data_IF_002249775524
#
_entry.id   IF_002249775524
#
_cell.length_a   1.000
_cell.length_b   1.000
_cell.length_c   1.000
_cell.angle_alpha   90.00
_cell.angle_beta   90.00
_cell.angle_gamma   90.00
#
_symmetry.space_group_name_H-M   'P 1'
#
loop_
_entity.id
_entity.type
_entity.pdbx_description
1 polymer ?
#
# COMPACT_ATOMS: atom_id res chain seq x y z
N UNK A 1 13.67 -17.39 -17.25
CA UNK A 1 14.25 -16.36 -16.52
C UNK A 1 13.33 -15.91 -15.24
N UNK A 2 13.88 -15.79 -13.78
CA UNK A 2 13.06 -15.49 -12.74
C UNK A 2 13.23 -13.94 -12.28
N UNK A 3 12.00 -13.31 -11.36
CA UNK A 3 12.15 -11.88 -10.82
C UNK A 3 12.19 -12.84 -9.73
N UNK A 4 12.44 -11.22 -8.35
CA UNK A 4 11.99 -11.37 -7.08
C UNK A 4 11.44 -10.39 -6.77
N UNK A 5 10.70 -10.29 -6.11
CA UNK A 5 9.54 -8.99 -6.00
C UNK A 5 9.90 -9.26 -4.10
N UNK A 6 10.20 -8.03 -3.71
CA UNK A 6 10.28 -8.24 -1.84
C UNK A 6 9.17 -6.77 -1.41
N UNK A 7 8.50 -7.50 -0.78
CA UNK A 7 7.59 -6.26 0.01
C UNK A 7 7.72 -6.06 1.55
N UNK A 8 8.59 -4.86 2.16
CA UNK A 8 8.80 -4.64 3.26
C UNK A 8 7.65 -3.89 4.24
N UNK A 9 7.07 -5.11 4.79
CA UNK A 9 6.22 -4.49 6.05
C UNK A 9 6.73 -3.91 7.04
N UNK A 10 6.49 -3.32 8.19
CA UNK A 10 6.61 -2.85 9.39
C UNK A 10 6.70 -3.73 10.20
N UNK A 11 6.04 -5.04 10.05
CA UNK A 11 6.16 -6.06 11.11
C UNK A 11 6.28 -7.22 9.95
N UNK A 12 6.21 -7.63 8.75
CA UNK A 12 6.87 -8.94 7.95
C UNK A 12 7.66 -8.11 6.49
N UNK A 13 8.40 -8.90 5.94
CA UNK A 13 8.78 -8.74 4.57
C UNK A 13 8.55 -9.97 3.96
N UNK A 14 7.57 -9.69 2.64
CA UNK A 14 7.23 -10.89 1.87
C UNK A 14 8.39 -11.04 0.81
N UNK A 15 8.48 -11.93 0.26
CA UNK A 15 9.17 -12.44 -0.97
C UNK A 15 8.41 -13.32 -1.77
N UNK A 16 8.70 -12.86 -3.18
CA UNK A 16 7.78 -13.25 -4.32
C UNK A 16 8.63 -13.83 -5.19
N UNK A 17 8.54 -15.15 -6.10
CA UNK A 17 9.73 -15.72 -7.20
C UNK A 17 8.32 -15.86 -8.25
N UNK A 18 8.68 -14.81 -9.29
CA UNK A 18 8.04 -14.45 -10.54
C UNK A 18 8.24 -14.98 -11.62
N UNK A 19 8.22 -15.88 -12.54
CA UNK A 19 8.42 -16.14 -13.77
C UNK A 19 8.27 -15.20 -15.19
N UNK A 20 8.58 -15.51 -16.20
CA UNK A 20 8.73 -14.48 -17.42
C UNK A 20 7.12 -14.82 -17.44
N UNK A 21 6.21 -15.34 -17.39
CA UNK A 21 5.34 -15.37 -17.65
C UNK A 21 4.32 -13.99 -16.26
N UNK A 22 4.55 -13.58 -15.24
CA UNK A 22 4.72 -12.80 -14.96
C UNK A 22 3.35 -13.39 -13.52
N UNK A 23 3.74 -15.17 -13.21
CA UNK A 23 2.81 -15.53 -12.71
C UNK A 23 3.80 -16.20 -11.46
N UNK A 24 3.29 -15.88 -10.16
CA UNK A 24 3.60 -15.85 -8.94
C UNK A 24 4.47 -17.66 -8.03
N UNK A 25 5.46 -17.87 -8.71
CA UNK A 25 5.77 -19.26 -8.32
C UNK A 25 5.73 -19.96 -7.00
N UNK A 26 6.32 -19.05 -5.97
CA UNK A 26 6.03 -19.53 -4.49
C UNK A 26 6.41 -17.55 -3.83
N UNK A 27 6.38 -18.03 -2.57
CA UNK A 27 6.64 -16.85 -2.14
C UNK A 27 6.91 -17.53 -0.62
N UNK A 28 7.54 -16.57 0.49
CA UNK A 28 7.82 -16.43 1.63
C UNK A 28 7.68 -15.09 2.10
N UNK A 29 7.02 -15.72 3.72
CA UNK A 29 7.18 -14.17 4.46
C UNK A 29 8.01 -14.16 5.72
N UNK A 30 8.42 -13.40 6.32
CA UNK A 30 9.78 -13.54 7.39
C UNK A 30 9.54 -12.51 8.51
N UNK A 31 9.87 -12.06 9.22
CA UNK A 31 9.79 -11.29 10.65
C UNK A 31 10.61 -9.76 9.95
N UNK A 32 10.16 -8.91 9.95
CA UNK A 32 11.27 -8.07 9.42
C UNK A 32 11.75 -7.70 11.20
N UNK A 33 13.22 -7.26 11.00
CA UNK A 33 14.50 -7.34 11.79
C UNK A 33 14.64 -5.70 12.32
N UNK A 34 14.38 -5.34 13.71
CA UNK A 34 14.25 -3.95 13.97
C UNK A 34 15.85 -3.40 14.82
N UNK A 35 16.85 -3.95 14.07
CA UNK A 35 17.95 -3.86 13.96
C UNK A 35 19.01 -3.20 13.05
N UNK A 36 17.83 -2.89 12.01
CA UNK A 36 18.59 -1.56 10.98
C UNK A 36 18.68 -2.04 9.61
N UNK A 37 18.94 -1.21 8.88
CA UNK A 37 18.70 -1.52 7.03
C UNK A 37 19.70 -2.52 6.86
N UNK A 38 20.88 -2.88 7.58
CA UNK A 38 21.41 -4.11 6.98
C UNK A 38 21.01 -5.32 6.94
N UNK A 39 20.75 -5.17 8.73
CA UNK A 39 19.72 -6.44 8.88
C UNK A 39 18.74 -6.76 8.16
N UNK A 40 18.03 -5.84 7.48
CA UNK A 40 16.54 -5.99 6.75
C UNK A 40 17.00 -6.47 5.32
N UNK A 41 18.10 -6.04 4.94
CA UNK A 41 18.64 -6.29 3.33
C UNK A 41 19.16 -8.19 3.81
N UNK A 42 20.34 -8.10 4.64
CA UNK A 42 20.49 -10.05 5.00
C UNK A 42 19.13 -10.76 5.08
N UNK A 43 18.46 -10.41 6.23
CA UNK A 43 17.48 -10.94 5.82
C UNK A 43 16.56 -11.11 4.56
N UNK A 44 16.39 -10.20 3.72
CA UNK A 44 15.70 -10.16 2.43
C UNK A 44 16.70 -11.59 1.87
N UNK A 45 17.90 -11.11 1.59
CA UNK A 45 18.76 -12.18 0.98
C UNK A 45 18.94 -13.47 1.01
N UNK A 46 18.45 -14.08 2.49
CA UNK A 46 18.00 -15.15 3.30
C UNK A 46 16.90 -15.67 2.72
N UNK A 47 15.98 -15.30 3.08
CA UNK A 47 14.65 -15.29 2.48
C UNK A 47 14.55 -15.70 0.68
N UNK A 48 15.70 -14.78 -0.56
CA UNK A 48 15.54 -15.17 -1.70
C UNK A 48 16.14 -16.49 -1.47
N UNK A 49 17.39 -16.78 -1.03
CA UNK A 49 18.28 -17.95 -1.07
C UNK A 49 17.25 -19.42 -0.60
N UNK A 50 16.09 -18.97 0.32
CA UNK A 50 15.34 -20.13 0.70
C UNK A 50 14.57 -20.12 -0.33
N UNK A 51 14.19 -19.62 -1.35
CA UNK A 51 12.95 -19.81 -1.82
C UNK A 51 13.81 -20.33 -3.54
N UNK A 52 14.67 -19.68 -3.55
CA UNK A 52 15.87 -20.42 -4.64
C UNK A 52 16.11 -21.61 -4.82
N UNK A 53 16.04 -21.98 -3.15
CA UNK A 53 16.55 -23.52 -2.91
C UNK A 53 15.86 -24.29 -3.31
N UNK A 54 13.97 -24.02 -2.71
CA UNK A 54 13.07 -24.77 -3.10
C UNK A 54 12.30 -25.35 -4.09
N UNK A 55 12.89 -24.38 -4.77
CA UNK A 55 12.62 -24.53 -6.73
C UNK A 55 13.61 -24.82 -7.39
N UNK A 56 14.76 -25.14 -6.97
CA UNK A 56 15.87 -25.57 -7.74
C UNK A 56 16.63 -24.56 -8.61
N UNK A 57 16.09 -23.40 -8.40
CA UNK A 57 16.72 -22.22 -9.56
C UNK A 57 18.10 -21.80 -8.62
N UNK A 58 18.83 -21.35 -9.67
CA UNK A 58 20.14 -21.04 -9.43
C UNK A 58 19.89 -19.25 -9.45
N UNK A 59 21.02 -18.86 -8.49
CA UNK A 59 21.24 -17.25 -8.58
C UNK A 59 21.20 -16.49 -10.13
N UNK A 60 22.03 -17.14 -10.84
CA UNK A 60 22.12 -16.88 -12.17
C UNK A 60 20.85 -16.58 -13.10
N UNK A 61 19.91 -17.59 -12.89
CA UNK A 61 19.02 -17.56 -13.71
C UNK A 61 17.62 -16.51 -12.85
N UNK A 62 18.28 -15.71 -12.08
CA UNK A 62 17.25 -14.38 -11.61
C UNK A 62 17.66 -12.88 -12.24
N UNK A 63 16.61 -12.47 -13.03
CA UNK A 63 17.00 -11.85 -14.10
C UNK A 63 16.79 -10.19 -12.99
N UNK A 64 16.04 -10.08 -12.00
CA UNK A 64 16.34 -8.82 -11.04
C UNK A 64 15.52 -8.87 -9.74
N UNK A 65 15.82 -8.05 -9.23
CA UNK A 65 15.17 -7.67 -7.33
C UNK A 65 14.26 -6.49 -7.46
N UNK A 66 12.85 -6.43 -7.38
CA UNK A 66 12.31 -5.53 -7.34
C UNK A 66 12.01 -5.34 -5.78
N UNK A 67 12.32 -3.77 -4.87
CA UNK A 67 12.16 -3.85 -3.61
C UNK A 67 10.93 -2.91 -3.24
N UNK A 68 9.87 -3.14 -2.93
CA UNK A 68 8.90 -2.08 -2.27
C UNK A 68 9.18 -2.24 -0.68
N UNK A 69 9.00 -0.62 -0.70
CA UNK A 69 9.12 -0.01 0.72
C UNK A 69 7.67 0.61 0.94
N UNK A 70 7.24 0.63 2.12
CA UNK A 70 7.11 2.09 2.53
C UNK A 70 7.38 3.78 2.68
N UNK A 71 6.60 4.37 2.48
CA UNK A 71 7.47 5.93 2.71
C UNK A 71 7.68 6.64 1.25
N UNK A 72 8.72 7.69 1.22
CA UNK A 72 9.51 8.40 0.29
C UNK A 72 10.54 7.99 -0.20
N UNK A 73 10.73 7.90 -1.34
CA UNK A 73 12.13 7.20 -1.92
C UNK A 73 12.27 8.44 -2.45
N UNK A 74 13.94 8.70 -2.87
CA UNK A 74 14.98 9.97 -3.78
C UNK A 74 14.07 10.05 -5.20
N UNK A 75 14.80 11.04 -6.20
CA UNK A 75 14.44 11.24 -7.18
C UNK A 75 14.93 9.86 -8.54
N UNK A 76 16.04 9.45 -7.60
CA UNK A 76 16.93 8.48 -8.29
C UNK A 76 16.08 7.31 -8.20
N UNK A 77 15.57 6.61 -7.39
CA UNK A 77 15.01 5.27 -7.11
C UNK A 77 16.53 4.75 -6.45
N UNK A 78 17.57 5.60 -5.06
CA UNK A 78 18.51 4.94 -4.70
C UNK A 78 17.90 4.69 -2.86
N UNK A 79 17.37 5.85 -2.62
CA UNK A 79 17.48 6.08 -1.48
C UNK A 79 15.69 5.92 -0.81
N UNK A 80 15.72 5.41 0.96
CA UNK A 80 14.88 5.62 1.62
C UNK A 80 14.78 6.98 2.17
N UNK A 81 13.91 7.97 1.87
CA UNK A 81 13.68 9.19 2.55
C UNK A 81 13.84 8.84 3.99
N UNK A 82 12.41 8.82 4.33
CA UNK A 82 11.84 8.67 5.20
C UNK A 82 10.33 7.42 5.28
N UNK A 83 10.53 6.45 6.51
CA UNK A 83 9.93 4.82 5.75
C UNK A 83 9.78 5.09 7.76
N UNK A 84 9.07 5.57 7.96
CA UNK A 84 8.87 5.95 10.05
C UNK A 84 8.54 4.39 10.39
N UNK A 85 7.44 3.77 9.47
CA UNK A 85 7.31 2.39 10.28
C UNK A 85 8.41 1.28 10.06
N UNK A 86 9.20 2.04 9.57
CA UNK A 86 10.50 0.55 9.16
C UNK A 86 11.72 1.42 9.89
N UNK A 87 11.59 2.61 10.68
CA UNK A 87 12.40 3.19 11.03
C UNK A 87 14.07 3.85 10.81
N UNK A 88 13.25 3.93 9.09
CA UNK A 88 14.99 4.57 7.94
C UNK A 88 14.50 5.47 7.40
N UNK A 89 15.78 6.80 8.07
CA UNK A 89 15.72 7.70 7.52
C UNK A 89 16.80 8.08 6.57
N UNK A 90 17.03 8.65 5.51
CA UNK A 90 18.37 8.81 4.55
C UNK A 90 18.57 7.27 4.07
N UNK A 91 18.43 6.26 4.33
CA UNK A 91 19.00 4.75 3.84
C UNK A 91 19.22 4.76 2.32
N UNK A 92 20.54 4.24 2.06
CA UNK A 92 20.80 4.04 0.55
C UNK A 92 20.21 2.18 0.24
N UNK A 93 18.97 2.15 0.85
CA UNK A 93 19.03 0.69 0.69
C UNK A 93 18.74 0.48 -0.69
N UNK A 94 18.88 0.55 -2.07
CA UNK A 94 19.38 0.05 -3.15
C UNK A 94 20.84 -0.48 -2.92
N UNK A 95 21.97 0.80 -2.88
CA UNK A 95 23.37 -0.10 -2.79
C UNK A 95 23.36 -0.75 -1.91
N UNK A 96 22.96 -0.77 -0.67
CA UNK A 96 22.94 -1.96 0.58
C UNK A 96 22.41 -3.47 -0.02
N UNK A 97 20.95 -3.30 -0.85
CA UNK A 97 20.82 -4.65 -1.52
C UNK A 97 21.43 -4.76 -2.86
N UNK A 98 21.97 -4.05 -3.34
CA UNK A 98 22.75 -4.28 -5.13
C UNK A 98 24.13 -5.04 -4.31
N UNK A 99 24.44 -4.82 -2.97
CA UNK A 99 25.99 -5.22 -2.36
C UNK A 99 25.48 -6.57 -2.11
N UNK A 100 24.04 -7.26 -1.70
CA UNK A 100 23.71 -8.33 -1.25
C UNK A 100 23.42 -9.09 -2.48
N UNK A 101 23.00 -8.63 -3.54
CA UNK A 101 22.91 -9.41 -4.78
C UNK A 101 23.81 -9.13 -5.73
N UNK A 102 25.00 -8.65 -5.64
CA UNK A 102 26.01 -9.01 -6.46
C UNK A 102 25.66 -7.93 -8.01
N UNK A 103 25.56 -8.79 -9.04
CA UNK A 103 25.58 -8.26 -10.76
C UNK A 103 23.78 -8.40 -10.90
N UNK A 104 22.73 -8.79 -9.77
CA UNK A 104 21.65 -9.07 -10.06
C UNK A 104 21.32 -7.50 -9.68
N UNK A 105 20.36 -7.14 -11.01
CA UNK A 105 20.39 -5.76 -10.82
C UNK A 105 19.16 -5.75 -9.85
N UNK A 106 18.76 -4.29 -8.88
CA UNK A 106 18.29 -3.94 -7.81
C UNK A 106 17.19 -2.86 -7.88
N UNK A 107 16.03 -2.99 -8.00
CA UNK A 107 15.04 -1.44 -8.06
C UNK A 107 14.28 -1.49 -6.92
N UNK A 108 13.78 0.13 -7.06
CA UNK A 108 13.56 0.45 -5.56
C UNK A 108 12.09 1.01 -5.98
N UNK A 109 11.26 0.82 -5.51
CA UNK A 109 9.71 1.83 -5.30
C UNK A 109 9.17 1.93 -4.06
N UNK A 110 8.40 2.56 -4.12
CA UNK A 110 7.15 2.97 -2.76
C UNK A 110 6.54 1.58 -3.26
N UNK A 111 5.64 1.24 -2.14
CA UNK A 111 4.89 -0.13 -2.11
C UNK A 111 3.17 0.60 -2.84
N UNK A 112 2.70 1.15 -2.64
CA UNK A 112 1.68 1.89 -3.23
C UNK A 112 2.24 2.08 -5.11
N UNK A 113 3.16 2.55 -5.28
CA UNK A 113 3.85 2.86 -6.94
C UNK A 113 3.86 1.30 -7.72
N UNK A 114 4.91 0.16 -7.10
CA UNK A 114 4.67 -0.94 -6.98
C UNK A 114 3.39 -2.06 -7.32
N UNK A 115 2.57 -1.81 -6.30
CA UNK A 115 1.39 -2.18 -6.12
C UNK A 115 0.65 -1.99 -7.70
N UNK A 116 0.80 -0.59 -8.16
CA UNK A 116 0.03 0.01 -9.17
C UNK A 116 1.01 -0.73 -10.25
N UNK A 117 2.15 -1.43 -10.25
CA UNK A 117 3.19 -1.36 -11.56
C UNK A 117 3.02 -2.92 -11.43
N UNK A 118 1.85 -3.70 -10.07
CA UNK A 118 1.18 -4.93 -10.42
C UNK A 118 0.36 -4.94 -11.38
N UNK A 119 -0.20 -4.28 -10.91
CA UNK A 119 -1.71 -4.21 -12.05
C UNK A 119 -1.78 -3.60 -13.75
N UNK A 120 -0.41 -3.26 -13.69
CA UNK A 120 -0.30 -2.87 -15.15
C UNK A 120 0.26 -3.55 -15.94
N UNK A 121 1.41 -4.90 -15.18
CA UNK A 121 2.29 -5.96 -16.07
C UNK A 121 1.25 -7.15 -15.87
N UNK A 122 0.42 -7.48 -14.51
CA UNK A 122 -0.40 -8.75 -14.36
C UNK A 122 -1.53 -8.39 -13.98
N UNK A 123 -2.05 -7.44 -13.77
CA UNK A 123 -3.91 -7.18 -12.99
C UNK A 123 -4.45 -6.57 -14.00
N UNK A 124 -5.06 -5.63 -13.07
CA UNK A 124 -6.52 -4.68 -14.17
C UNK A 124 -5.91 -3.54 -14.96
N UNK A 125 -4.94 -3.45 -15.11
CA UNK A 125 -4.42 -2.35 -15.59
C UNK A 125 -3.74 -2.70 -16.97
N UNK A 126 -3.62 -3.93 -17.10
CA UNK A 126 -2.97 -4.66 -18.74
C UNK A 126 -3.63 -3.93 -20.09
N UNK A 127 -3.01 -3.14 -20.73
CA UNK A 127 -3.05 -2.50 -22.17
C UNK A 127 -3.38 -1.26 -21.85
N UNK A 128 -3.88 -0.81 -20.50
CA UNK A 128 -4.39 0.61 -20.10
C UNK A 128 -3.36 1.68 -20.51
N UNK A 129 -3.33 2.84 -20.86
CA UNK A 129 -2.54 3.53 -20.80
C UNK A 129 -2.48 4.66 -19.90
N UNK A 130 -4.04 5.21 -19.32
CA UNK A 130 -4.20 5.68 -18.54
C UNK A 130 -4.96 5.25 -17.22
N UNK A 131 -4.07 4.68 -15.96
CA UNK A 131 -5.18 4.28 -15.10
C UNK A 131 -4.32 4.43 -13.56
N UNK A 132 -5.56 4.55 -12.73
CA UNK A 132 -5.30 4.54 -11.51
C UNK A 132 -5.52 3.72 -10.44
N UNK A 133 -4.97 3.57 -9.34
CA UNK A 133 -4.98 2.59 -8.01
C UNK A 133 -5.56 3.39 -6.98
N UNK A 134 -5.83 2.92 -6.41
CA UNK A 134 -5.86 3.11 -4.85
C UNK A 134 -5.82 2.00 -3.91
N UNK A 135 -4.95 1.97 -2.79
CA UNK A 135 -4.53 1.49 -2.31
C UNK A 135 -5.75 1.78 -0.50
N UNK A 136 -6.40 0.96 -0.24
CA UNK A 136 -7.06 1.29 0.87
C UNK A 136 -6.97 0.84 2.24
N UNK A 137 -6.10 0.94 3.11
CA UNK A 137 -5.12 0.21 3.81
C UNK A 137 -5.27 1.17 5.45
N UNK A 138 -4.52 1.26 6.53
CA UNK A 138 -4.43 2.30 7.60
C UNK A 138 -4.45 3.62 7.01
N UNK A 139 -3.74 3.84 5.66
CA UNK A 139 -3.46 5.31 4.82
C UNK A 139 -4.50 4.97 3.45
N UNK A 140 -4.20 6.18 3.08
CA UNK A 140 -4.97 6.14 1.30
C UNK A 140 -3.51 6.12 0.34
N UNK A 141 -3.01 5.36 -0.21
CA UNK A 141 -2.11 4.97 -1.33
C UNK A 141 -2.55 5.28 -2.38
N UNK A 142 -1.71 5.12 -3.30
CA UNK A 142 -2.19 4.80 -4.69
C UNK A 142 -0.77 5.11 -6.10
N UNK A 143 -1.15 4.49 -6.95
CA UNK A 143 -0.13 5.36 -8.04
C UNK A 143 -0.79 5.28 -9.53
N UNK A 144 -0.42 6.06 -10.15
CA UNK A 144 -0.58 6.77 -11.75
C UNK A 144 -0.09 6.31 -12.55
N UNK A 145 -0.80 5.72 -13.58
CA UNK A 145 -0.38 5.22 -14.96
C UNK A 145 -0.56 6.15 -15.88
N UNK A 146 0.69 6.83 -16.48
CA UNK A 146 0.29 7.63 -17.72
C UNK A 146 0.86 6.99 -18.74
N UNK A 147 0.18 7.35 -20.55
CA UNK A 147 1.18 6.62 -21.31
C UNK A 147 1.81 5.40 -21.03
N UNK A 148 0.82 4.38 -20.29
CA UNK A 148 1.47 3.01 -20.03
C UNK A 148 2.47 2.87 -19.89
N UNK A 149 3.20 4.34 -18.68
CA UNK A 149 4.29 4.05 -17.63
C UNK A 149 3.52 4.66 -16.12
N UNK A 150 4.47 4.07 -15.20
CA UNK A 150 4.49 5.09 -13.66
C UNK A 150 4.56 6.10 -13.88
N UNK A 151 3.45 6.80 -13.44
CA UNK A 151 3.87 8.19 -12.69
C UNK A 151 4.63 8.54 -12.18
N UNK A 152 5.59 9.51 -11.30
CA UNK A 152 6.44 9.58 -10.62
C UNK A 152 6.39 11.08 -9.84
N UNK A 153 5.60 11.71 -10.87
CA UNK A 153 5.68 13.06 -10.68
C UNK A 153 6.90 13.70 -11.09
N UNK A 154 6.39 15.21 -11.55
CA UNK A 154 7.58 16.02 -12.01
C UNK A 154 9.07 15.95 -11.09
N UNK A 155 8.78 15.76 -9.92
CA UNK A 155 9.85 15.55 -8.89
C UNK A 155 10.43 14.02 -9.15
N UNK A 156 9.65 13.59 -9.29
CA UNK A 156 9.87 11.63 -9.01
C UNK A 156 10.10 11.40 -7.95
N UNK A 157 9.31 11.94 -6.79
CA UNK A 157 9.18 11.63 -5.58
C UNK A 157 7.69 10.43 -5.28
N UNK A 158 7.02 10.68 -6.25
CA UNK A 158 5.65 9.86 -6.44
C UNK A 158 4.82 11.15 -6.47
N UNK A 159 3.46 10.49 -6.21
CA UNK A 159 2.22 11.12 -6.22
C UNK A 159 1.71 10.58 -5.30
N UNK A 160 1.25 11.26 -4.52
CA UNK A 160 0.72 11.47 -3.08
C UNK A 160 -1.25 11.36 -3.09
N UNK A 161 -1.10 10.79 -3.31
CA UNK A 161 -3.02 10.45 -3.81
C UNK A 161 -3.87 10.82 -2.73
N UNK A 162 -3.86 10.23 -1.84
CA UNK A 162 -3.89 10.63 0.13
C UNK A 162 -4.26 11.42 -0.02
N UNK A 163 -2.96 12.59 0.23
CA UNK A 163 -3.36 13.43 0.86
C UNK A 163 -3.97 15.08 -0.37
N UNK A 164 -4.35 14.24 -1.61
CA UNK A 164 -5.29 15.37 -2.14
C UNK A 164 -6.31 16.56 -1.31
N UNK A 165 -6.77 17.46 -0.98
CA UNK A 165 -8.30 17.62 -0.76
C UNK A 165 -8.83 17.21 -1.05
N UNK A 166 -10.21 16.64 -0.03
CA UNK A 166 -11.60 16.08 -0.41
C UNK A 166 -12.42 17.13 0.18
N UNK A 167 -11.64 18.21 0.96
CA UNK A 167 -12.67 18.54 2.04
C UNK A 167 -11.99 19.59 2.58
N UNK A 168 -12.31 20.97 2.19
CA UNK A 168 -11.62 22.38 2.64
C UNK A 168 -11.50 22.26 4.33
N UNK A 169 -10.59 22.67 5.02
CA UNK A 169 -11.04 22.73 6.13
C UNK A 169 -12.02 21.08 7.23
N UNK A 170 -11.29 20.36 6.59
CA UNK A 170 -12.25 19.16 6.82
C UNK A 170 -11.83 18.46 8.64
N UNK A 171 -11.23 16.87 8.11
CA UNK A 171 -11.00 16.39 9.37
C UNK A 171 -8.93 15.87 8.90
N UNK A 172 -8.69 16.17 10.21
CA UNK A 172 -7.31 16.30 10.30
C UNK A 172 -6.62 14.97 9.73
N UNK A 173 -5.76 15.03 9.06
CA UNK A 173 -4.33 13.97 8.55
C UNK A 173 -3.46 13.76 8.85
N UNK A 174 -2.53 12.69 9.24
CA UNK A 174 -1.42 12.60 9.58
C UNK A 174 -0.51 13.22 9.25
N UNK A 175 -0.50 13.82 8.04
CA UNK A 175 0.34 14.26 6.95
C UNK A 175 0.45 16.38 7.42
N UNK A 176 -0.31 16.54 8.76
CA UNK A 176 -0.46 17.69 8.99
C UNK A 176 -1.03 18.94 8.34
N UNK A 177 -2.20 18.02 7.18
CA UNK A 177 -2.94 19.04 6.98
C UNK A 177 -4.45 18.66 7.20
N UNK A 178 -5.52 19.34 7.31
CA UNK A 178 -7.04 19.17 7.32
C UNK A 178 -7.42 19.18 6.03
N UNK A 179 -8.55 18.19 5.46
CA UNK A 179 -9.03 17.69 4.55
C UNK A 179 -8.63 16.74 3.63
N UNK A 180 -8.12 15.77 3.72
CA UNK A 180 -7.04 14.87 3.11
C UNK A 180 -8.20 13.50 2.34
N UNK A 181 -8.21 13.30 1.37
CA UNK A 181 -8.65 12.11 1.05
C UNK A 181 -8.80 10.76 2.01
N UNK A 182 -7.48 10.89 2.64
CA UNK A 182 -6.82 9.96 3.32
C UNK A 182 -7.80 9.70 4.78
N UNK A 183 -8.34 10.95 4.78
CA UNK A 183 -9.00 11.29 6.44
C UNK A 183 -10.62 10.72 6.01
N UNK A 184 -10.39 10.58 5.20
CA UNK A 184 -12.34 10.14 4.84
C UNK A 184 -12.66 8.68 4.12
N UNK A 185 -11.63 8.39 3.54
CA UNK A 185 -11.38 7.10 2.94
C UNK A 185 -10.53 5.63 3.00
N UNK A 186 -9.49 6.61 4.17
CA UNK A 186 -9.04 4.85 4.76
C UNK A 186 -9.34 4.15 5.70
N UNK A 187 -9.07 2.89 6.06
CA UNK A 187 -9.66 2.19 7.01
C UNK A 187 -9.55 2.99 8.22
N UNK A 188 -8.52 3.49 8.89
CA UNK A 188 -8.36 4.64 10.27
C UNK A 188 -9.80 5.78 10.22
N UNK A 189 -9.81 6.05 9.08
CA UNK A 189 -10.92 7.20 9.09
C UNK A 189 -12.70 6.56 9.40
N UNK A 190 -13.03 5.67 8.66
CA UNK A 190 -13.99 4.26 9.28
C UNK A 190 -13.80 3.71 10.61
N UNK A 191 -12.75 3.03 11.06
CA UNK A 191 -12.72 3.01 12.41
C UNK A 191 -12.85 4.29 13.13
N UNK A 192 -12.73 5.33 12.81
CA UNK A 192 -12.48 6.62 13.38
C UNK A 192 -14.54 6.61 13.91
N UNK A 193 -14.93 6.87 12.86
CA UNK A 193 -16.05 7.69 12.07
C UNK A 193 -17.56 6.33 13.16
N UNK A 194 -16.80 5.07 12.87
CA UNK A 194 -17.77 3.99 14.07
C UNK A 194 -17.15 4.11 15.73
N UNK A 195 -16.28 4.71 15.83
CA UNK A 195 -15.57 5.32 17.15
C UNK A 195 -16.66 6.22 17.48
N UNK A 196 -17.14 7.35 16.64
CA UNK A 196 -17.73 8.34 17.11
C UNK A 196 -19.18 7.95 17.12
N UNK A 197 -19.45 6.84 16.38
CA UNK A 197 -20.87 6.75 15.91
C UNK A 197 -21.36 5.57 17.25
N UNK A 198 -20.74 4.88 17.89
CA UNK A 198 -21.05 4.04 19.17
C UNK A 198 -20.96 4.97 19.78
N UNK A 199 -20.13 5.60 20.18
CA UNK A 199 -20.50 6.65 21.68
C UNK A 199 -22.15 7.56 21.35
N UNK A 200 -22.41 7.59 20.45
CA UNK A 200 -23.83 8.36 19.89
C UNK A 200 -24.94 7.38 19.91
N UNK A 201 -24.66 6.38 19.45
CA UNK A 201 -25.09 5.31 19.48
C UNK A 201 -24.85 4.09 20.48
N UNK A 202 -25.04 3.96 21.74
CA UNK A 202 -24.47 2.95 22.73
C UNK A 202 -25.41 1.98 22.05
N UNK A 203 -26.58 1.83 21.71
CA UNK A 203 -27.45 0.79 21.55
C UNK A 203 -26.97 -0.39 19.97
N UNK A 204 -25.95 0.58 19.03
CA UNK A 204 -25.74 -0.21 18.08
C UNK A 204 -24.90 -1.62 18.35
N UNK A 205 -25.01 -2.46 17.21
CA UNK A 205 -24.33 -3.13 17.28
C UNK A 205 -22.70 -3.10 16.94
N UNK A 206 -22.27 -2.23 16.47
CA UNK A 206 -21.10 -1.35 16.66
C UNK A 206 -20.61 -1.65 18.02
N UNK A 207 -21.29 -1.12 19.04
CA UNK A 207 -21.44 -0.78 20.03
C UNK A 207 -21.64 -2.35 21.15
N UNK A 208 -21.97 -3.08 21.30
CA UNK A 208 -22.48 -4.25 21.60
C UNK A 208 -21.06 -5.08 21.12
N UNK A 209 -20.78 -5.34 19.96
CA UNK A 209 -19.35 -5.92 19.55
C UNK A 209 -18.60 -5.45 19.74
N UNK A 210 -17.82 -4.00 20.20
CA UNK A 210 -16.76 -3.37 20.53
C UNK A 210 -16.56 -3.28 22.35
N UNK A 211 -17.94 -4.18 22.94
CA UNK A 211 -17.65 -4.55 24.18
C UNK A 211 -17.85 -3.19 24.97
N UNK A 212 -18.24 -2.04 24.70
CA UNK A 212 -18.66 -0.51 24.84
C UNK A 212 -17.02 -0.33 24.75
N UNK A 213 -16.10 -0.78 24.76
CA UNK A 213 -14.70 -0.04 24.06
C UNK A 213 -14.66 0.58 22.97
N UNK A 214 -14.44 1.57 22.57
CA UNK A 214 -13.81 2.28 21.51
C UNK A 214 -12.62 1.35 20.64
N UNK A 215 -11.69 1.46 21.69
CA UNK A 215 -10.34 0.10 21.61
C UNK A 215 -10.73 -0.57 20.36
N UNK A 216 -11.62 -1.40 20.59
CA UNK A 216 -12.29 -2.47 19.75
C UNK A 216 -12.64 -2.01 18.73
N UNK A 217 -13.23 -0.85 18.21
CA UNK A 217 -13.71 -0.16 16.63
C UNK A 217 -12.27 -0.17 15.70
N UNK A 218 -12.62 -1.18 14.56
CA UNK A 218 -11.57 -0.94 13.55
C UNK A 218 -12.37 -1.09 12.28
N UNK A 219 -11.83 -0.78 11.05
CA UNK A 219 -12.54 -0.92 9.93
C UNK A 219 -13.65 -2.00 9.63
N UNK A 220 -13.04 -3.12 10.00
CA UNK A 220 -13.79 -4.65 9.51
C UNK A 220 -14.72 -4.71 10.38
N UNK A 221 -15.22 -4.22 11.86
CA UNK A 221 -16.08 -4.56 12.61
C UNK A 221 -17.17 -3.46 12.16
N UNK A 222 -16.64 -2.17 11.51
CA UNK A 222 -18.29 -1.57 11.14
C UNK A 222 -18.75 -2.07 9.96
N UNK A 223 -17.60 -2.57 8.70
CA UNK A 223 -18.47 -3.20 7.89
C UNK A 223 -19.08 -4.15 8.07
N UNK A 224 -18.63 -5.57 9.34
CA UNK A 224 -18.89 -6.43 9.18
C UNK A 224 -20.78 -5.96 10.01
N UNK A 225 -20.93 -5.35 10.86
CA UNK A 225 -22.25 -4.54 11.12
C UNK A 225 -22.62 -3.74 10.53
N UNK A 226 -22.24 -3.51 9.10
CA UNK A 226 -23.34 -2.67 8.32
C UNK A 226 -23.69 -3.81 7.63
N UNK A 227 -23.14 -4.85 7.31
CA UNK A 227 -23.86 -6.08 6.31
C UNK A 227 -24.63 -7.21 7.29
N UNK A 228 -24.74 -6.64 8.54
CA UNK A 228 -25.69 -7.45 9.26
C UNK A 228 -26.94 -6.57 9.45
N UNK A 229 -26.89 -5.76 9.28
CA UNK A 229 -28.21 -4.55 8.91
C UNK A 229 -28.32 -3.73 10.06
N UNK A 230 -27.05 -3.05 11.46
CA UNK A 230 -27.10 -2.14 11.65
C UNK A 230 -27.28 -0.92 11.24
N UNK A 231 -28.40 -0.24 11.52
CA UNK A 231 -28.66 1.32 10.89
C UNK A 231 -27.63 1.93 10.97
N UNK A 232 -26.91 2.54 12.01
CA UNK A 232 -25.43 2.77 12.79
C UNK A 232 -23.99 3.07 12.18
N UNK A 233 -24.52 1.79 11.83
CA UNK A 233 -22.93 0.98 11.06
C UNK A 233 -23.21 1.07 9.63
N UNK A 234 -24.45 1.29 9.15
CA UNK A 234 -24.51 1.14 7.37
C UNK A 234 -24.36 3.19 7.62
N UNK A 235 -24.94 3.62 8.18
CA UNK A 235 -24.68 5.37 7.99
C UNK A 235 -23.25 5.84 8.33
N UNK A 236 -22.68 5.05 8.40
CA UNK A 236 -21.03 5.28 8.40
C UNK A 236 -20.43 4.85 7.74
N UNK A 237 -20.79 3.35 7.28
CA UNK A 237 -20.33 3.14 5.75
C UNK A 237 -20.53 3.86 4.61
N UNK A 238 -21.90 4.27 4.36
CA UNK A 238 -22.53 5.19 3.19
C UNK A 238 -21.68 6.36 3.24
N UNK A 239 -21.61 7.04 4.03
CA UNK A 239 -20.65 8.10 4.25
C UNK A 239 -19.43 7.94 3.89
N UNK A 240 -18.98 6.59 4.25
CA UNK A 240 -17.98 6.30 3.65
C UNK A 240 -17.53 6.13 2.55
N UNK A 241 -18.36 5.13 1.39
CA UNK A 241 -18.27 5.07 0.20
C UNK A 241 -18.77 6.58 -0.68
N UNK A 242 -19.71 7.60 0.40
CA UNK A 242 -19.51 9.20 -0.64
C UNK A 242 -18.63 9.48 -0.78
N UNK A 243 -17.98 9.47 0.67
CA UNK A 243 -16.53 9.97 0.48
C UNK A 243 -15.37 9.92 -0.75
N UNK A 244 -15.20 8.16 -0.78
CA UNK A 244 -14.70 7.67 -1.88
C UNK A 244 -14.89 7.38 -3.36
N UNK A 245 -16.20 7.79 -3.61
CA UNK A 245 -16.73 7.92 -4.61
C UNK A 245 -16.55 9.60 -5.24
N UNK A 246 -16.39 10.51 -4.07
CA UNK A 246 -15.97 11.54 -4.46
C UNK A 246 -14.84 12.09 -4.78
N UNK A 247 -13.58 11.05 -4.10
CA UNK A 247 -12.22 10.97 -4.61
C UNK A 247 -12.34 10.32 -5.92
N UNK A 248 -13.24 9.19 -6.41
CA UNK A 248 -12.83 8.99 -7.54
C UNK A 248 -13.60 9.76 -8.31
N UNK A 249 -14.37 10.09 -8.64
CA UNK A 249 -15.17 11.26 -8.90
C UNK A 249 -13.75 12.23 -9.69
N UNK A 250 -13.31 13.28 -9.16
CA UNK A 250 -12.03 13.97 -8.90
C UNK A 250 -11.27 13.83 -9.81
N UNK A 251 -10.43 12.12 -9.62
CA UNK A 251 -9.80 11.90 -10.44
C UNK A 251 -10.20 11.38 -12.09
N UNK A 252 -11.03 11.00 -11.97
CA UNK A 252 -11.95 10.75 -13.03
C UNK A 252 -12.20 11.72 -13.80
N UNK A 253 -12.60 13.48 -13.43
CA UNK A 253 -12.49 14.44 -14.26
C UNK A 253 -11.19 15.20 -13.97
N UNK A 254 -10.24 14.31 -13.56
CA UNK A 254 -8.75 15.16 -14.06
C UNK A 254 -7.96 14.18 -14.81
N UNK A 255 -7.91 13.32 -14.80
CA UNK A 255 -7.40 12.45 -15.25
C UNK A 255 -7.94 11.45 -16.87
N UNK A 256 -8.90 11.51 -16.72
CA UNK A 256 -10.29 10.35 -17.64
C UNK A 256 -9.84 9.02 -17.92
N UNK A 257 -9.17 8.28 -16.45
CA UNK A 257 -8.51 7.37 -16.82
C UNK A 257 -9.32 6.60 -17.64
N UNK A 258 -8.44 4.92 -17.77
CA UNK A 258 -9.76 4.14 -18.52
C UNK A 258 -10.27 2.65 -17.65
N UNK A 259 -9.16 3.03 -16.29
CA UNK A 259 -9.72 1.90 -15.36
C UNK A 259 -9.41 3.07 -13.86
N UNK A 260 -10.38 2.92 -13.13
CA UNK A 260 -9.85 3.57 -11.70
C UNK A 260 -9.92 2.03 -10.43
N UNK A 261 -9.04 1.35 -10.48
CA UNK A 261 -8.60 0.24 -9.25
C UNK A 261 -8.80 0.57 -7.81
N UNK A 262 -9.41 -0.28 -7.16
CA UNK A 262 -9.40 -0.19 -5.80
C UNK A 262 -8.78 -1.22 -5.21
N UNK A 263 -8.05 -1.51 -4.00
CA UNK A 263 -7.01 -2.56 -3.72
C UNK A 263 -6.33 -1.93 -1.72
N UNK A 264 -5.95 -2.94 -1.63
CA UNK A 264 -5.53 -3.22 -0.18
C UNK A 264 -6.87 -4.00 0.78
N UNK A 265 -6.77 -3.56 1.97
CA UNK A 265 -7.02 -4.42 3.34
C UNK A 265 -8.58 -3.94 3.85
N UNK A 266 -8.99 -2.85 2.89
CA UNK A 266 -10.41 -2.61 3.42
C UNK A 266 -11.32 -3.25 1.87
N UNK A 267 -10.85 -3.77 1.03
CA UNK A 267 -11.36 -4.45 -0.36
C UNK A 267 -11.87 -5.73 -0.08
#
# INVERSE_FOLDING_TARGET
MYQIGVDIGGTNIKVGLVNETMELVQTCSVRFPHDGARSVVKTIEEAVDFLLRQQAIARKDVESVGVVVPGSIDQKGERVIDAYNLGFHDVPLKALAQEAFGEIPVYLANDANGAALAELYAGAFRGCKTAVLFTLGTGLGGGIILGGHMFNGGMNQGVELGHMYLVNGGEHCTCGNDGCMEAYCAASALARDGKRAMKKHPESLIAARAGGSPENVDAKLVIDCAKEGDETAKAVFDQYIDSLSSACASIYNLLDPEVIAIGGGVC
#
